data_IF_710425703580
#
_entry.id   IF_710425703580
#
_cell.length_a   1.000
_cell.length_b   1.000
_cell.length_c   1.000
_cell.angle_alpha   90.00
_cell.angle_beta   90.00
_cell.angle_gamma   90.00
#
_symmetry.space_group_name_H-M   'P 1'
#
loop_
_entity.id
_entity.type
_entity.pdbx_description
1 polymer ?
#
# COMPACT_ATOMS: atom_id res chain seq x y z
N UNK A 1 -4.51 -2.00 -27.42
CA UNK A 1 -3.43 -1.33 -26.17
C UNK A 1 -3.71 -1.33 -25.29
N UNK A 2 -3.46 -1.73 -23.78
CA UNK A 2 -4.22 -1.95 -22.15
C UNK A 2 -3.77 -1.51 -21.22
N UNK A 3 -4.13 0.29 -20.79
CA UNK A 3 -3.54 0.56 -19.45
C UNK A 3 -3.31 -0.53 -18.60
N UNK A 4 -2.49 -0.38 -17.79
CA UNK A 4 -2.12 -1.27 -16.83
C UNK A 4 -1.10 -0.48 -15.38
N UNK A 5 -2.01 -0.69 -13.99
CA UNK A 5 -1.45 -0.15 -13.03
C UNK A 5 0.17 -1.13 -12.71
N UNK A 6 0.91 -0.71 -11.73
CA UNK A 6 2.19 -1.24 -11.73
C UNK A 6 2.02 -2.19 -10.52
N UNK A 7 0.44 -2.19 -10.13
CA UNK A 7 0.25 -2.65 -8.75
C UNK A 7 -1.33 -2.57 -8.61
N UNK A 8 -1.89 -3.54 -7.82
CA UNK A 8 -3.15 -3.88 -7.40
C UNK A 8 -3.50 -2.92 -6.23
N UNK A 9 -4.08 -1.75 -6.02
CA UNK A 9 -4.06 -1.07 -4.66
C UNK A 9 -6.27 -0.89 -4.45
N UNK A 10 -6.17 -1.58 -3.19
CA UNK A 10 -7.68 -1.40 -2.47
C UNK A 10 -7.08 -0.21 -1.39
N UNK A 11 -8.29 0.68 -1.88
CA UNK A 11 -8.22 1.99 -0.93
C UNK A 11 -9.74 1.87 0.43
N UNK A 12 -9.11 1.92 1.59
CA UNK A 12 -10.56 1.78 2.05
C UNK A 12 -11.11 3.16 3.02
N UNK A 13 -12.18 3.24 3.28
CA UNK A 13 -13.02 4.29 3.85
C UNK A 13 -12.10 5.07 4.78
N UNK A 14 -11.21 4.32 5.69
CA UNK A 14 -10.39 4.88 6.90
C UNK A 14 -8.94 5.73 6.45
N UNK A 15 -8.76 5.78 5.06
CA UNK A 15 -8.13 6.11 4.62
C UNK A 15 -8.15 7.79 4.02
N UNK A 16 -8.16 8.36 5.16
CA UNK A 16 -8.58 9.63 5.23
C UNK A 16 -7.62 10.90 4.50
N UNK A 17 -6.29 10.63 4.38
CA UNK A 17 -5.81 11.47 3.75
C UNK A 17 -5.71 11.11 2.34
N UNK A 18 -6.23 10.18 1.76
CA UNK A 18 -6.37 10.12 0.33
C UNK A 18 -7.38 10.89 -0.20
N UNK A 19 -8.91 10.77 0.70
CA UNK A 19 -10.15 11.60 0.35
C UNK A 19 -9.56 13.25 0.16
N UNK A 20 -9.32 13.76 0.91
CA UNK A 20 -8.84 14.53 1.27
C UNK A 20 -8.12 15.40 0.07
N UNK A 21 -6.99 14.74 0.13
CA UNK A 21 -6.18 15.38 -0.83
C UNK A 21 -6.85 14.98 -2.65
N UNK A 22 -8.18 13.72 -2.63
CA UNK A 22 -8.75 13.89 -3.99
C UNK A 22 -9.47 14.82 -3.94
N UNK A 23 -9.92 15.22 -3.11
CA UNK A 23 -10.96 16.48 -2.86
C UNK A 23 -10.23 17.70 -3.18
N UNK A 24 -9.00 18.23 -2.72
CA UNK A 24 -8.30 18.85 -3.16
C UNK A 24 -7.56 18.99 -4.48
N UNK A 25 -7.61 17.84 -5.11
CA UNK A 25 -7.34 18.11 -6.65
C UNK A 25 -8.23 17.94 -7.56
N UNK A 26 -9.86 18.10 -6.47
CA UNK A 26 -11.14 17.92 -7.82
C UNK A 26 -11.39 16.51 -8.43
N UNK A 27 -11.19 15.50 -7.56
CA UNK A 27 -11.28 14.17 -8.40
C UNK A 27 -11.83 13.29 -7.25
N UNK A 28 -12.86 13.98 -6.58
CA UNK A 28 -13.25 12.93 -5.77
C UNK A 28 -14.23 11.59 -6.87
N UNK A 29 -14.25 11.31 -7.54
CA UNK A 29 -15.06 10.20 -8.65
C UNK A 29 -13.84 9.42 -9.10
N UNK A 30 -12.69 9.58 -8.99
CA UNK A 30 -11.62 8.81 -9.28
C UNK A 30 -11.54 7.24 -8.93
N UNK A 31 -12.60 6.96 -7.36
CA UNK A 31 -12.77 6.01 -6.52
C UNK A 31 -13.93 5.64 -6.77
N UNK A 32 -14.34 4.17 -7.16
CA UNK A 32 -15.40 3.56 -6.87
C UNK A 32 -15.67 2.80 -5.68
N UNK A 33 -16.57 2.88 -4.75
CA UNK A 33 -16.97 1.97 -3.90
C UNK A 33 -17.15 0.71 -4.39
N UNK A 34 -16.49 -0.26 -3.81
CA UNK A 34 -17.38 -1.84 -3.97
C UNK A 34 -17.90 -2.46 -2.65
N UNK A 35 -18.58 -3.66 -2.99
CA UNK A 35 -19.53 -4.09 -1.29
C UNK A 35 -18.21 -4.02 -0.47
N UNK A 36 -18.85 -3.54 0.52
CA UNK A 36 -18.06 -3.76 1.83
C UNK A 36 -18.10 -5.78 2.60
N UNK A 37 -17.16 -6.32 1.73
CA UNK A 37 -16.92 -7.41 1.25
C UNK A 37 -15.76 -8.10 1.01
N UNK A 38 -14.95 -8.96 1.84
CA UNK A 38 -13.83 -9.49 1.00
C UNK A 38 -14.01 -11.22 1.40
N UNK A 39 -13.67 -11.47 -0.35
CA UNK A 39 -14.08 -12.98 -0.22
C UNK A 39 -12.41 -13.64 0.21
N UNK A 40 -12.86 -14.74 0.02
CA UNK A 40 -11.60 -15.80 0.18
C UNK A 40 -11.91 -17.19 -0.04
N UNK A 41 -10.68 -17.82 -0.81
CA UNK A 41 -10.55 -19.29 -1.13
C UNK A 41 -9.51 -19.84 -0.65
N UNK A 42 -9.45 -21.24 0.10
CA UNK A 42 -8.41 -21.96 0.24
C UNK A 42 -8.21 -22.90 -0.78
N UNK A 43 -7.32 -22.49 -1.67
CA UNK A 43 -7.07 -23.54 -2.60
C UNK A 43 -6.55 -25.33 -2.14
N UNK A 44 -6.32 -25.51 -0.41
CA UNK A 44 -5.88 -26.66 -0.35
C UNK A 44 -7.41 -27.38 -0.39
N UNK A 45 -8.51 -26.93 0.08
CA UNK A 45 -9.80 -27.57 0.21
C UNK A 45 -11.22 -26.95 -0.24
N UNK A 46 -11.10 -26.06 -1.34
CA UNK A 46 -12.03 -25.29 -1.91
C UNK A 46 -12.52 -24.44 -1.30
N UNK A 47 -12.27 -24.52 0.32
CA UNK A 47 -13.75 -23.74 1.13
C UNK A 47 -14.01 -22.46 0.87
N UNK A 48 -15.07 -21.21 0.51
CA UNK A 48 -14.69 -20.16 0.55
C UNK A 48 -15.52 -19.61 1.77
N UNK A 49 -15.11 -18.69 2.17
CA UNK A 49 -15.92 -17.48 3.26
C UNK A 49 -15.85 -16.36 2.38
N UNK A 50 -16.42 -15.11 3.13
CA UNK A 50 -16.49 -13.81 3.04
C UNK A 50 -16.48 -12.84 4.46
N UNK A 51 -15.54 -12.01 4.71
CA UNK A 51 -15.37 -11.28 5.80
C UNK A 51 -16.27 -10.19 5.68
N UNK A 52 -17.38 -10.14 5.94
CA UNK A 52 -18.10 -9.04 6.19
C UNK A 52 -18.34 -7.87 7.33
N UNK A 53 -17.95 -7.08 7.47
CA UNK A 53 -17.59 -5.90 8.51
C UNK A 53 -19.18 -5.62 8.39
N UNK A 54 -19.39 -5.71 9.87
CA UNK A 54 -21.03 -5.38 10.37
C UNK A 54 -21.27 -3.60 10.00
N UNK A 55 -22.51 -3.87 9.58
CA UNK A 55 -23.37 -2.29 9.49
C UNK A 55 -23.34 -1.64 10.57
N UNK A 56 -22.63 -2.12 11.96
CA UNK A 56 -22.72 -1.24 13.13
C UNK A 56 -21.13 -1.16 13.95
N UNK A 57 -20.48 0.07 14.53
CA UNK A 57 -20.00 0.53 14.89
C UNK A 57 -18.96 -0.83 15.80
N UNK A 58 -20.20 -1.57 16.32
CA UNK A 58 -19.90 -2.48 17.42
C UNK A 58 -19.58 -4.40 16.33
N UNK A 59 -18.61 -4.61 16.69
CA UNK A 59 -18.08 -5.96 15.83
C UNK A 59 -19.34 -7.44 16.29
N UNK A 60 -20.58 -6.83 16.47
CA UNK A 60 -21.80 -8.39 16.70
C UNK A 60 -21.70 -9.74 16.12
N UNK A 61 -20.49 -9.27 14.70
CA UNK A 61 -20.68 -9.71 13.54
C UNK A 61 -19.98 -11.60 13.84
N UNK A 62 -18.91 -10.91 14.87
CA UNK A 62 -18.37 -12.18 15.74
C UNK A 62 -19.10 -13.30 16.47
N UNK A 63 -20.09 -12.85 17.03
CA UNK A 63 -20.95 -13.75 17.72
C UNK A 63 -21.91 -15.02 16.86
N UNK A 64 -21.97 -14.17 15.76
CA UNK A 64 -22.77 -15.25 14.36
C UNK A 64 -21.56 -15.79 13.71
N UNK A 65 -21.61 -17.13 13.77
CA UNK A 65 -20.87 -18.46 13.73
C UNK A 65 -20.58 -18.61 12.44
N UNK A 66 -21.77 -18.05 11.33
CA UNK A 66 -21.50 -18.46 9.77
C UNK A 66 -21.05 -16.94 9.39
N UNK A 67 -20.60 -15.79 10.21
CA UNK A 67 -19.47 -14.45 9.48
C UNK A 67 -18.16 -14.85 10.26
N UNK A 68 -18.65 -15.82 10.68
CA UNK A 68 -16.78 -15.61 11.58
C UNK A 68 -15.84 -16.23 10.09
N UNK A 69 -14.60 -16.00 10.24
CA UNK A 69 -13.75 -16.79 9.46
C UNK A 69 -14.00 -18.11 9.75
N UNK A 70 -13.85 -19.22 9.10
CA UNK A 70 -14.32 -20.82 9.63
C UNK A 70 -13.19 -21.25 10.09
N UNK A 71 -13.57 -22.17 11.35
CA UNK A 71 -12.55 -22.51 12.03
C UNK A 71 -11.88 -21.65 12.97
N UNK A 72 -12.94 -20.53 13.42
CA UNK A 72 -12.12 -19.34 14.26
C UNK A 72 -13.73 -19.27 15.32
N UNK A 73 -12.59 -18.93 16.82
CA UNK A 73 -13.36 -18.30 17.99
C UNK A 73 -13.75 -17.04 18.50
N UNK A 74 -15.09 -16.86 18.98
CA UNK A 74 -14.92 -15.52 19.61
C UNK A 74 -13.57 -14.82 19.90
N UNK A 75 -12.87 -15.77 20.66
CA UNK A 75 -11.70 -15.16 21.42
C UNK A 75 -10.66 -15.11 20.81
N UNK A 76 -11.21 -15.57 19.50
CA UNK A 76 -9.05 -15.35 18.50
C UNK A 76 -9.25 -13.54 17.76
N UNK A 77 -10.94 -13.19 17.74
CA UNK A 77 -11.36 -11.40 17.71
C UNK A 77 -10.67 -10.56 18.60
N UNK A 78 -10.14 -11.29 20.19
CA UNK A 78 -9.96 -9.97 21.32
C UNK A 78 -8.38 -9.46 20.72
N UNK A 79 -7.90 -10.14 19.94
CA UNK A 79 -6.58 -9.81 19.65
C UNK A 79 -6.63 -8.27 19.36
N UNK A 80 -7.48 -7.99 18.34
CA UNK A 80 -7.47 -7.22 17.11
C UNK A 80 -7.42 -5.49 18.41
N UNK A 81 -8.00 -5.77 19.23
CA UNK A 81 -7.88 -4.49 20.55
C UNK A 81 -6.29 -4.14 20.91
N UNK A 82 -5.66 -5.58 21.24
CA UNK A 82 -4.31 -5.37 21.69
C UNK A 82 -3.45 -5.01 20.52
N UNK A 83 -3.80 -5.29 19.53
CA UNK A 83 -2.41 -4.92 18.27
C UNK A 83 -2.43 -3.16 18.28
N UNK A 84 -4.12 -2.61 18.36
CA UNK A 84 -3.92 -0.90 18.12
C UNK A 84 -3.08 -0.69 19.25
N UNK A 85 -2.83 -1.35 20.54
CA UNK A 85 -1.63 -0.33 21.88
C UNK A 85 -0.23 -1.56 21.86
N UNK A 86 0.01 -2.04 20.89
CA UNK A 86 1.22 -3.12 20.30
C UNK A 86 2.70 -2.14 20.52
N UNK A 87 3.50 -2.73 21.33
CA UNK A 87 4.47 -2.13 21.11
C UNK A 87 5.33 -2.20 20.13
N UNK A 88 6.03 -0.89 20.12
CA UNK A 88 6.76 -0.36 18.58
C UNK A 88 7.95 -2.02 18.16
N UNK A 89 8.18 -2.31 19.56
CA UNK A 89 9.50 -3.75 19.15
C UNK A 89 8.35 -5.07 19.01
N UNK A 90 7.64 -5.30 18.74
CA UNK A 90 6.93 -6.49 19.06
C UNK A 90 6.30 -6.35 17.41
N UNK A 91 6.46 -8.08 16.82
CA UNK A 91 5.99 -8.78 15.63
C UNK A 91 4.53 -9.04 16.29
N UNK A 92 3.68 -9.47 15.28
CA UNK A 92 2.32 -10.38 15.41
C UNK A 92 2.36 -11.68 16.14
N UNK A 93 3.20 -12.26 15.86
CA UNK A 93 3.04 -13.29 16.82
C UNK A 93 3.54 -13.60 18.12
N UNK A 94 4.00 -12.02 18.52
CA UNK A 94 4.30 -12.06 20.21
C UNK A 94 2.59 -12.15 20.50
N UNK A 95 1.29 -11.38 19.59
CA UNK A 95 0.07 -11.42 19.85
C UNK A 95 -0.78 -12.85 19.39
N UNK A 96 0.04 -13.09 18.87
CA UNK A 96 -1.31 -14.42 18.03
C UNK A 96 -0.44 -15.55 17.74
N UNK A 97 -1.17 -16.68 18.58
CA UNK A 97 -0.32 -18.28 17.66
C UNK A 97 -0.49 -18.66 16.66
N UNK A 98 1.15 -18.41 15.82
CA UNK A 98 0.94 -18.89 14.15
C UNK A 98 0.62 -19.68 13.77
N UNK A 99 0.38 -21.10 14.78
CA UNK A 99 -0.60 -22.05 14.43
C UNK A 99 -1.78 -22.31 14.25
N UNK A 100 -2.03 -20.76 14.34
CA UNK A 100 -3.85 -21.01 15.06
C UNK A 100 -4.24 -20.79 13.56
N UNK A 101 -5.49 -21.31 13.43
CA UNK A 101 -6.60 -20.93 12.16
C UNK A 101 -6.98 -19.55 11.95
N UNK A 102 -6.78 -18.64 12.72
CA UNK A 102 -6.86 -17.01 12.56
C UNK A 102 -5.84 -16.09 12.33
N UNK A 103 -4.74 -17.15 12.60
CA UNK A 103 -3.44 -16.55 11.95
C UNK A 103 -3.37 -16.32 10.17
N UNK A 104 -3.61 -17.98 9.90
CA UNK A 104 -3.26 -18.33 8.83
C UNK A 104 -4.67 -18.25 7.66
N UNK A 105 -5.42 -18.02 8.35
CA UNK A 105 -6.67 -17.44 7.10
C UNK A 105 -7.26 -15.68 7.77
N UNK A 106 -6.86 -15.45 8.55
CA UNK A 106 -6.34 -13.73 8.70
C UNK A 106 -5.36 -13.19 8.55
N UNK A 107 -4.27 -13.44 9.54
CA UNK A 107 -3.37 -12.17 10.04
C UNK A 107 -2.43 -12.63 9.03
N UNK A 108 -1.94 -13.58 8.77
CA UNK A 108 -0.73 -14.38 7.52
C UNK A 108 -1.62 -12.96 6.06
N UNK A 109 -2.67 -13.42 5.45
CA UNK A 109 -2.80 -13.03 4.16
C UNK A 109 -2.94 -11.27 4.60
N UNK A 110 -3.78 -11.17 5.70
CA UNK A 110 -3.48 -9.41 6.08
C UNK A 110 -1.97 -8.82 5.93
N UNK A 111 -0.98 -9.13 7.06
CA UNK A 111 -0.01 -8.81 6.91
C UNK A 111 1.02 -8.63 5.57
N UNK A 112 0.66 -9.67 4.76
CA UNK A 112 1.42 -9.41 3.36
C UNK A 112 0.52 -8.56 2.68
N UNK A 113 -0.90 -8.63 2.55
CA UNK A 113 -1.41 -7.46 2.09
C UNK A 113 -1.13 -6.16 2.39
N UNK A 114 -1.06 -5.78 3.65
CA UNK A 114 -1.11 -4.41 4.11
C UNK A 114 0.66 -4.15 4.57
N UNK A 115 1.25 -4.86 4.93
CA UNK A 115 3.14 -4.83 5.55
C UNK A 115 3.67 -5.46 4.30
N UNK A 116 3.65 -5.98 3.49
CA UNK A 116 4.04 -6.88 2.16
C UNK A 116 5.62 -7.63 3.32
N UNK A 117 5.34 -7.87 4.49
CA UNK A 117 6.07 -8.40 5.03
C UNK A 117 5.18 -9.66 5.94
N UNK A 118 6.33 -10.99 5.98
CA UNK A 118 5.83 -12.21 6.76
C UNK A 118 5.17 -11.36 7.64
N UNK A 119 3.87 -12.27 8.38
CA UNK A 119 3.38 -12.27 9.40
C UNK A 119 4.05 -12.49 10.62
N UNK A 120 5.19 -13.13 11.10
CA UNK A 120 5.86 -13.67 11.66
C UNK A 120 6.90 -12.48 11.96
N UNK A 121 7.46 -11.64 11.19
CA UNK A 121 7.85 -10.82 11.24
C UNK A 121 7.57 -9.28 11.29
N UNK A 122 6.31 -9.10 11.24
CA UNK A 122 5.51 -8.03 10.50
C UNK A 122 5.27 -7.30 11.93
N UNK A 123 5.41 -5.70 11.66
CA UNK A 123 5.37 -5.00 12.61
C UNK A 123 3.63 -4.82 13.52
N UNK A 124 3.38 -5.73 14.29
CA UNK A 124 2.33 -5.45 15.09
C UNK A 124 1.10 -4.34 15.17
N UNK A 125 2.34 -3.29 15.61
CA UNK A 125 1.85 -1.99 15.47
C UNK A 125 1.04 -1.02 14.89
N UNK A 126 2.14 -1.12 13.67
CA UNK A 126 1.84 -0.87 12.19
C UNK A 126 0.30 -1.16 11.58
N UNK A 127 0.33 -2.81 11.44
CA UNK A 127 -1.02 -3.98 11.24
C UNK A 127 -1.77 -2.88 12.26
N UNK A 128 -1.60 -2.98 13.64
CA UNK A 128 -2.72 -2.47 14.79
C UNK A 128 -3.54 -1.07 14.38
N UNK A 129 -2.41 -0.21 13.67
CA UNK A 129 -2.44 1.47 13.77
C UNK A 129 -3.87 1.44 12.36
N UNK A 130 -2.91 0.45 11.08
CA UNK A 130 -4.05 0.41 10.19
C UNK A 130 -5.44 -0.35 10.81
N UNK A 131 -5.47 -1.61 11.73
CA UNK A 131 -6.99 -1.83 12.19
C UNK A 131 -7.70 -0.95 12.74
N UNK A 132 -6.90 -0.13 13.14
CA UNK A 132 -8.08 1.41 14.73
C UNK A 132 -8.37 1.94 13.28
N UNK A 133 -7.71 2.06 12.11
CA UNK A 133 -8.73 3.37 11.69
C UNK A 133 -9.11 2.46 9.96
N UNK A 134 -9.12 1.67 10.07
CA UNK A 134 -10.56 0.92 9.72
C UNK A 134 -11.68 -0.21 9.88
N UNK A 135 -10.73 -1.01 10.24
CA UNK A 135 -11.65 -2.68 10.87
C UNK A 135 -12.23 -1.85 12.29
N UNK A 136 -11.95 -1.62 12.93
CA UNK A 136 -12.28 -1.00 14.06
C UNK A 136 -12.87 0.32 14.18
N UNK A 137 -12.50 1.10 13.44
CA UNK A 137 -13.33 1.96 13.36
C UNK A 137 -15.22 2.42 13.06
N UNK A 138 -15.47 1.19 12.32
CA UNK A 138 -16.68 0.71 11.47
C UNK A 138 -16.69 0.60 10.54
N UNK A 139 -18.24 0.45 9.91
CA UNK A 139 -18.05 -0.28 8.85
C UNK A 139 -17.82 0.84 7.35
N UNK A 140 -18.24 2.10 7.51
CA UNK A 140 -17.92 3.06 6.56
C UNK A 140 -16.45 3.03 5.97
N UNK A 141 -15.43 3.03 7.22
CA UNK A 141 -14.23 3.05 7.61
C UNK A 141 -13.17 1.58 6.50
N UNK A 142 -14.18 0.54 6.76
CA UNK A 142 -13.18 -0.62 6.52
C UNK A 142 -14.33 -0.95 5.03
N UNK A 143 -15.07 0.11 4.56
CA UNK A 143 -15.74 -0.22 3.07
C UNK A 143 -14.32 0.45 1.89
N UNK A 144 -14.50 -1.00 1.01
CA UNK A 144 -13.44 -0.81 0.31
C UNK A 144 -13.71 -0.09 -1.51
N UNK A 145 -12.77 0.55 -1.95
CA UNK A 145 -12.67 1.35 -3.09
C UNK A 145 -11.57 0.92 -4.09
N UNK A 146 -11.86 1.05 -5.20
CA UNK A 146 -10.81 0.65 -6.22
C UNK A 146 -10.78 1.79 -7.36
N UNK A 147 -9.55 1.52 -8.01
CA UNK A 147 -9.42 2.93 -9.29
C UNK A 147 -9.92 2.10 -10.65
N UNK A 148 -11.17 2.19 -11.20
CA UNK A 148 -11.65 1.82 -12.24
C UNK A 148 -10.81 2.33 -13.58
N UNK A 149 -10.26 3.49 -13.59
CA UNK A 149 -9.62 3.82 -14.55
C UNK A 149 -7.95 3.39 -14.49
N UNK A 150 -7.42 2.93 -13.43
CA UNK A 150 -6.11 3.25 -12.86
C UNK A 150 -6.16 4.09 -11.96
N UNK A 151 -5.12 4.10 -11.41
CA UNK A 151 -4.16 4.57 -10.14
C UNK A 151 -3.62 5.99 -10.87
N UNK A 152 -3.25 5.98 -12.32
CA UNK A 152 -2.49 7.53 -12.82
C UNK A 152 -4.35 8.38 -13.04
N UNK A 153 -4.84 8.13 -13.76
CA UNK A 153 -6.04 8.43 -14.41
C UNK A 153 -6.84 9.29 -12.38
N UNK A 154 -6.62 8.40 -11.62
CA UNK A 154 -7.21 8.48 -10.18
C UNK A 154 -7.00 9.80 -9.24
N UNK A 155 -5.43 9.73 -9.15
CA UNK A 155 -4.87 10.23 -8.68
C UNK A 155 -4.05 11.36 -9.10
N UNK A 156 -3.13 10.82 -10.36
CA UNK A 156 -1.63 11.97 -10.91
C UNK A 156 -2.24 12.84 -11.70
N UNK A 157 -3.22 12.62 -13.03
CA UNK A 157 -3.44 13.26 -13.77
C UNK A 157 -4.08 14.26 -13.44
N UNK A 158 -5.44 14.47 -12.31
CA UNK A 158 -5.79 15.49 -11.96
C UNK A 158 -4.73 16.16 -10.73
N UNK A 159 -3.88 15.85 -10.03
CA UNK A 159 -2.57 16.38 -9.35
C UNK A 159 -2.22 16.94 -10.39
N UNK A 160 -1.21 16.45 -11.18
CA UNK A 160 -0.83 17.52 -12.01
C UNK A 160 -1.52 18.77 -12.93
N UNK A 161 -3.20 18.88 -13.43
CA UNK A 161 -4.14 19.25 -13.75
C UNK A 161 -4.03 20.68 -12.65
N UNK A 162 -4.24 20.21 -11.18
CA UNK A 162 -4.20 20.64 -10.61
C UNK A 162 -3.02 22.25 -10.03
N UNK A 163 -2.16 21.58 -9.99
CA UNK A 163 -0.83 22.46 -10.04
C UNK A 163 -0.61 23.02 -11.49
N UNK A 164 -0.73 22.74 -12.31
CA UNK A 164 -1.04 23.62 -13.84
C UNK A 164 -1.84 25.03 -13.64
N UNK A 165 -3.36 24.68 -12.79
CA UNK A 165 -3.93 25.21 -12.75
C UNK A 165 -3.83 26.74 -11.59
N UNK A 166 -2.50 26.16 -10.81
CA UNK A 166 -2.12 27.07 -9.31
C UNK A 166 -0.64 27.34 -9.67
N UNK A 167 -0.45 27.45 -11.36
CA UNK A 167 1.01 28.16 -11.90
C UNK A 167 1.96 27.30 -11.74
N UNK A 168 2.27 25.76 -10.80
CA UNK A 168 3.00 25.01 -10.55
C UNK A 168 3.88 24.61 -11.87
N UNK A 169 4.95 24.63 -12.34
CA UNK A 169 5.47 24.04 -13.37
C UNK A 169 5.98 22.48 -12.60
N UNK A 170 5.94 21.70 -13.70
CA UNK A 170 6.51 20.56 -13.86
C UNK A 170 7.25 20.26 -14.75
N UNK A 171 8.56 19.76 -14.26
CA UNK A 171 9.83 19.44 -15.48
C UNK A 171 9.90 17.82 -15.10
N UNK A 172 9.64 17.22 -16.44
CA UNK A 172 9.94 15.40 -16.48
C UNK A 172 11.25 15.65 -16.79
N UNK A 173 12.22 14.32 -16.92
CA UNK A 173 13.44 13.97 -17.24
C UNK A 173 14.28 14.95 -16.11
N UNK A 174 14.26 15.45 -15.54
CA UNK A 174 14.96 16.47 -14.89
C UNK A 174 15.71 15.44 -13.19
N UNK A 175 16.80 15.25 -14.03
CA UNK A 175 16.95 14.34 -12.59
C UNK A 175 17.92 15.50 -11.46
N UNK A 176 17.79 15.34 -10.16
CA UNK A 176 18.56 15.92 -9.16
C UNK A 176 20.02 14.70 -9.22
N UNK A 177 21.41 15.47 -9.33
CA UNK A 177 22.14 14.52 -9.27
C UNK A 177 23.37 15.00 -7.72
N UNK A 178 23.26 15.70 -7.31
CA UNK A 178 23.71 16.08 -6.07
C UNK A 178 23.03 17.24 -5.43
N UNK A 179 23.21 17.42 -4.47
CA UNK A 179 22.72 18.64 -2.98
C UNK A 179 24.06 19.23 -2.24
N UNK A 180 24.40 19.90 -2.05
CA UNK A 180 25.46 20.99 -1.09
C UNK A 180 24.76 21.60 -0.13
N UNK A 181 25.64 21.22 1.23
CA UNK A 181 25.12 21.55 2.46
C UNK A 181 25.80 22.46 3.02
N UNK A 182 25.14 23.81 3.71
CA UNK A 182 26.11 24.54 4.61
C UNK A 182 25.47 23.49 6.31
N UNK A 183 26.02 24.00 7.31
CA UNK A 183 25.49 23.47 8.52
C UNK A 183 23.85 23.02 8.99
N UNK A 184 23.47 24.38 8.55
CA UNK A 184 21.83 24.57 8.79
C UNK A 184 21.32 24.24 7.64
N UNK A 185 21.39 24.24 6.49
CA UNK A 185 20.90 24.57 4.92
C UNK A 185 21.04 23.86 3.49
N UNK A 186 20.24 23.47 3.00
CA UNK A 186 20.79 23.22 1.61
C UNK A 186 21.24 24.52 0.84
N UNK A 187 22.01 24.18 0.41
CA UNK A 187 22.73 25.98 -0.66
C UNK A 187 22.49 26.00 -1.61
N UNK A 188 22.22 24.78 -2.65
CA UNK A 188 22.00 24.65 -4.07
C UNK A 188 22.37 22.90 -4.23
N UNK A 189 21.64 22.62 -5.80
CA UNK A 189 21.52 21.84 -5.68
C UNK A 189 21.63 21.25 -7.83
N UNK A 190 22.27 20.16 -8.23
CA UNK A 190 22.92 20.48 -9.47
C UNK A 190 21.14 19.54 -10.35
N UNK A 191 20.78 20.11 -10.95
CA UNK A 191 19.48 19.07 -12.10
C UNK A 191 20.34 19.12 -13.43
N UNK A 192 20.64 17.92 -13.95
CA UNK A 192 21.31 17.78 -14.78
C UNK A 192 22.46 18.27 -15.31
N UNK A 193 22.82 19.53 -15.67
CA UNK A 193 24.48 20.02 -15.34
C UNK A 193 24.62 21.48 -15.08
N UNK A 194 23.04 22.06 -14.37
CA UNK A 194 22.77 22.94 -14.31
C UNK A 194 22.71 23.28 -12.53
N UNK A 195 23.69 24.33 -12.01
CA UNK A 195 23.60 24.52 -10.85
C UNK A 195 22.63 25.31 -10.54
N UNK A 196 21.36 24.77 -9.50
CA UNK A 196 20.20 25.86 -8.84
C UNK A 196 20.58 26.07 -7.22
N UNK A 197 21.01 27.50 -7.14
CA UNK A 197 21.40 28.05 -5.60
C UNK A 197 19.75 28.16 -4.81
N UNK A 198 19.87 27.89 -3.89
CA UNK A 198 18.66 27.83 -2.89
C UNK A 198 18.61 29.02 -2.20
N UNK A 199 17.22 30.07 -2.42
CA UNK A 199 17.23 31.56 -2.06
C UNK A 199 16.60 31.82 -0.64
N UNK A 200 17.01 32.31 0.36
CA UNK A 200 16.90 32.82 1.89
C UNK A 200 15.45 31.92 2.41
N UNK A 201 14.70 31.56 1.64
CA UNK A 201 13.00 31.15 1.49
C UNK A 201 12.80 29.82 0.84
N UNK A 202 13.54 29.42 0.59
CA UNK A 202 13.31 28.30 -0.74
C UNK A 202 13.54 27.12 0.02
N UNK A 203 12.40 26.22 -0.25
CA UNK A 203 12.26 25.09 0.73
C UNK A 203 12.43 23.67 -0.39
N UNK A 204 12.93 22.39 -0.24
CA UNK A 204 12.98 21.36 -0.56
C UNK A 204 12.23 20.56 -0.45
N UNK A 205 11.61 19.87 -0.95
CA UNK A 205 11.16 18.45 -0.27
C UNK A 205 11.76 17.45 -1.18
N UNK A 206 12.20 16.59 -0.85
CA UNK A 206 12.10 14.99 -1.25
C UNK A 206 11.24 13.55 -1.49
N UNK A 207 10.61 13.46 -2.37
CA UNK A 207 9.94 12.58 -2.42
C UNK A 207 10.15 11.77 -3.14
N UNK A 208 11.06 10.83 -2.64
CA UNK A 208 12.51 10.05 -3.20
C UNK A 208 11.77 8.62 -2.88
N UNK A 209 12.76 7.69 -3.15
CA UNK A 209 12.83 6.30 -2.37
C UNK A 209 13.86 6.20 -1.39
N UNK A 210 13.72 5.38 -0.49
CA UNK A 210 14.99 5.69 0.19
C UNK A 210 16.33 5.61 0.29
N UNK A 211 16.41 4.41 -1.05
CA UNK A 211 17.63 4.38 -1.92
C UNK A 211 18.09 5.51 -2.39
N UNK A 212 17.32 6.22 -3.00
CA UNK A 212 17.67 7.61 -4.03
C UNK A 212 18.22 8.56 -2.73
N UNK A 213 17.30 8.93 -1.71
CA UNK A 213 17.68 9.60 -0.77
C UNK A 213 19.15 9.24 0.36
N UNK A 214 19.51 7.86 0.43
CA UNK A 214 21.05 7.82 0.81
C UNK A 214 21.95 8.33 -0.15
N UNK A 215 21.79 8.53 -1.36
CA UNK A 215 22.84 8.95 -2.54
C UNK A 215 22.60 10.33 -2.54
N UNK A 216 22.19 11.21 -1.97
CA UNK A 216 21.63 12.31 -2.10
C UNK A 216 21.84 13.08 -0.90
N UNK A 217 21.42 12.59 0.28
CA UNK A 217 22.36 12.87 1.40
C UNK A 217 21.85 11.75 2.66
N UNK A 218 23.39 11.11 2.34
CA UNK A 218 23.99 10.04 3.25
C UNK A 218 23.76 10.39 5.08
N UNK A 219 23.54 11.33 5.56
CA UNK A 219 23.15 11.62 6.85
C UNK A 219 21.90 11.45 7.28
N UNK A 220 21.21 11.17 6.12
CA UNK A 220 19.83 10.70 6.75
C UNK A 220 20.09 9.30 6.94
N UNK A 221 19.16 8.69 8.38
CA UNK A 221 18.89 7.55 8.82
C UNK A 221 17.47 6.97 7.57
N UNK A 222 17.91 5.88 7.30
CA UNK A 222 16.92 4.96 6.26
C UNK A 222 16.74 3.72 6.43
N UNK A 223 15.27 3.01 6.07
CA UNK A 223 15.12 1.44 6.34
C UNK A 223 16.28 0.94 4.87
N UNK A 224 16.55 0.35 5.40
CA UNK A 224 17.67 -0.81 4.38
C UNK A 224 17.33 -1.68 3.95
N UNK A 225 15.95 -2.51 4.50
CA UNK A 225 15.74 -3.61 3.67
C UNK A 225 14.20 -3.55 2.91
N UNK A 226 14.69 -4.22 1.88
CA UNK A 226 13.12 -3.98 0.96
C UNK A 226 12.47 -5.67 0.99
N UNK A 227 11.27 -5.39 0.43
CA UNK A 227 10.53 -6.58 -0.11
C UNK A 227 9.90 -6.40 -1.09
N UNK A 228 9.98 -7.67 -2.44
CA UNK A 228 9.49 -7.50 -3.37
C UNK A 228 7.67 -7.85 -3.77
N UNK A 229 7.03 -7.13 -4.57
CA UNK A 229 6.15 -7.43 -5.29
C UNK A 229 5.97 -8.12 -6.74
N UNK A 230 5.45 -9.09 -6.83
CA UNK A 230 5.18 -9.46 -8.66
C UNK A 230 3.49 -9.37 -8.41
N UNK A 231 2.86 -8.65 -9.53
CA UNK A 231 1.70 -8.45 -10.24
C UNK A 231 1.78 -9.27 -12.01
N UNK A 232 0.68 -10.09 -12.17
CA UNK A 232 0.78 -10.52 -13.10
C UNK A 232 -0.78 -10.29 -13.80
N UNK A 233 -0.53 -9.60 -14.58
CA UNK A 233 -1.72 -9.11 -15.87
C UNK A 233 -2.33 -9.98 -16.42
N UNK A 234 -3.56 -10.57 -16.56
CA UNK A 234 -4.02 -11.69 -17.49
C UNK A 234 -5.02 -10.77 -18.47
N UNK A 235 -4.68 -11.11 -19.95
CA UNK A 235 -5.92 -10.30 -20.59
C UNK A 235 -6.63 -11.14 -21.49
N UNK A 236 -8.01 -12.09 -21.33
CA UNK A 236 -8.71 -13.16 -21.70
C UNK A 236 -8.92 -13.00 -22.65
N UNK A 237 -9.27 -13.51 -24.24
CA UNK A 237 -9.97 -13.20 -25.02
C UNK A 237 -11.58 -13.03 -24.69
N UNK A 238 -12.21 -13.68 -23.86
CA UNK A 238 -13.38 -13.59 -23.50
C UNK A 238 -13.77 -12.84 -21.78
N UNK A 239 -14.45 -12.27 -21.30
CA UNK A 239 -14.92 -11.65 -19.85
C UNK A 239 -14.97 -12.99 -19.01
N UNK A 240 -14.07 -12.65 -18.32
CA UNK A 240 -13.96 -13.99 -17.21
C UNK A 240 -14.25 -13.45 -15.68
N UNK A 241 -15.39 -14.31 -15.03
CA UNK A 241 -16.14 -13.61 -14.17
C UNK A 241 -15.46 -14.21 -12.65
N UNK A 242 -14.82 -13.38 -11.95
CA UNK A 242 -14.94 -14.17 -10.49
C UNK A 242 -16.01 -14.72 -9.90
N UNK A 243 -15.54 -15.69 -8.81
CA UNK A 243 -16.87 -15.82 -8.42
C UNK A 243 -18.09 -15.14 -7.58
N UNK A 244 -19.46 -15.29 -8.09
CA UNK A 244 -20.41 -14.68 -7.31
C UNK A 244 -20.06 -13.07 -8.25
N UNK A 245 -19.12 -12.81 -9.20
CA UNK A 245 -18.74 -11.24 -9.92
C UNK A 245 -18.48 -10.48 -8.76
N UNK A 246 -17.66 -10.96 -7.52
CA UNK A 246 -16.76 -10.05 -6.93
C UNK A 246 -15.88 -9.45 -7.88
N UNK A 247 -15.26 -8.07 -7.16
CA UNK A 247 -14.53 -7.18 -8.21
C UNK A 247 -13.35 -7.77 -7.77
N UNK A 248 -12.65 -8.45 -6.78
CA UNK A 248 -11.49 -9.28 -5.91
C UNK A 248 -11.73 -10.43 -5.23
N UNK A 249 -10.58 -10.83 -5.12
CA UNK A 249 -10.90 -12.51 -3.91
C UNK A 249 -9.50 -12.46 -3.37
N UNK A 250 -9.22 -13.04 -2.15
CA UNK A 250 -7.96 -13.10 -1.71
C UNK A 250 -8.06 -14.51 -1.87
N UNK A 251 -6.61 -15.44 -1.76
CA UNK A 251 -6.51 -16.83 -1.90
C UNK A 251 -5.26 -16.47 -0.87
N UNK A 252 -5.82 -18.34 0.30
CA UNK A 252 -4.96 -18.75 0.67
C UNK A 252 -4.19 -20.04 0.32
N UNK A 253 -3.21 -20.17 0.94
CA UNK A 253 -2.44 -22.01 0.37
C UNK A 253 -2.52 -21.94 -0.66
N UNK A 254 -2.27 -20.77 -1.36
CA UNK A 254 -1.59 -20.49 -3.35
C UNK A 254 -0.55 -19.88 -3.29
N UNK A 255 0.41 -19.55 -4.22
CA UNK A 255 1.14 -18.13 -4.66
C UNK A 255 0.85 -17.47 -4.90
N UNK A 256 -0.51 -17.21 -5.35
CA UNK A 256 -1.40 -15.90 -5.57
C UNK A 256 -2.15 -15.76 -4.56
N UNK A 257 -2.12 -14.47 -3.88
CA UNK A 257 -2.63 -14.40 -3.05
C UNK A 257 -4.11 -12.99 -3.16
N UNK A 258 -3.71 -12.39 -3.87
CA UNK A 258 -4.95 -11.76 -4.42
C UNK A 258 -5.36 -11.58 -5.74
N UNK A 259 -6.32 -11.77 -6.57
CA UNK A 259 -6.82 -11.37 -8.24
C UNK A 259 -8.20 -10.37 -7.80
N UNK A 260 -8.08 -9.73 -8.76
CA UNK A 260 -8.82 -8.19 -9.20
C UNK A 260 -9.15 -8.73 -10.52
N UNK A 261 -10.44 -8.02 -10.78
CA UNK A 261 -10.91 -8.00 -12.13
C UNK A 261 -11.38 -6.52 -12.60
N UNK A 262 -10.58 -6.25 -13.06
CA UNK A 262 -10.33 -5.03 -13.70
C UNK A 262 -10.82 -4.94 -15.44
N UNK A 263 -12.36 -4.85 -15.61
CA UNK A 263 -13.04 -5.04 -17.08
C UNK A 263 -12.98 -6.19 -17.51
N UNK A 264 -11.83 -6.62 -18.39
CA UNK A 264 -11.76 -7.83 -18.87
C UNK A 264 -10.11 -8.05 -18.84
N UNK A 265 -9.73 -8.00 -17.36
CA UNK A 265 -8.61 -7.91 -17.13
C UNK A 265 -8.61 -8.73 -15.72
N UNK A 266 -8.04 -10.12 -15.29
CA UNK A 266 -7.92 -10.35 -14.22
C UNK A 266 -6.12 -10.36 -13.91
N UNK A 267 -5.63 -9.48 -12.93
CA UNK A 267 -4.89 -9.11 -11.88
C UNK A 267 -4.54 -9.49 -10.57
N UNK A 268 -3.30 -10.21 -10.95
CA UNK A 268 -3.09 -11.30 -9.44
C UNK A 268 -1.94 -9.90 -8.20
N UNK A 269 -1.75 -10.43 -7.86
CA UNK A 269 -0.93 -9.86 -7.14
C UNK A 269 0.13 -10.73 -5.87
N UNK A 270 1.06 -10.92 -5.77
CA UNK A 270 1.67 -11.07 -4.75
C UNK A 270 2.96 -10.82 -3.95
N UNK A 271 2.47 -10.57 -2.98
CA UNK A 271 2.99 -9.74 -1.63
C UNK A 271 4.49 -10.79 -1.34
N UNK A 272 4.78 -10.37 -0.59
CA UNK A 272 6.39 -11.10 -0.02
C UNK A 272 7.30 -11.85 -0.89
N UNK A 273 7.17 -11.65 -2.15
CA UNK A 273 7.54 -12.30 -3.18
C UNK A 273 8.91 -12.80 -3.32
N UNK A 274 9.32 -12.88 -2.29
CA UNK A 274 11.21 -12.63 -2.37
C UNK A 274 12.09 -14.12 -3.17
N UNK A 275 11.09 -15.43 -2.81
CA UNK A 275 11.38 -16.71 -3.41
C UNK A 275 10.80 -16.94 -5.12
N UNK A 276 10.34 -16.16 -5.40
CA UNK A 276 9.30 -15.61 -7.00
C UNK A 276 9.95 -14.83 -7.55
N UNK A 277 10.25 -13.35 -7.68
CA UNK A 277 10.85 -12.51 -8.02
C UNK A 277 11.76 -12.76 -9.18
N UNK A 278 12.21 -13.48 -9.06
CA UNK A 278 13.76 -13.92 -9.55
C UNK A 278 13.17 -15.43 -10.64
N UNK A 279 12.23 -15.74 -10.63
CA UNK A 279 11.76 -16.75 -11.54
C UNK A 279 11.11 -16.23 -12.77
N UNK A 280 11.40 -17.04 -14.00
CA UNK A 280 11.02 -16.78 -15.17
C UNK A 280 9.88 -16.20 -15.30
N UNK A 281 9.59 -15.29 -15.51
CA UNK A 281 7.86 -14.67 -16.13
C UNK A 281 6.61 -15.82 -16.16
N UNK A 282 7.32 -16.59 -17.84
CA UNK A 282 6.53 -17.62 -17.88
C UNK A 282 5.95 -18.44 -17.13
N UNK A 283 6.94 -18.61 -16.49
CA UNK A 283 6.83 -19.86 -14.94
C UNK A 283 5.50 -19.63 -14.25
N UNK A 284 5.95 -18.45 -13.86
CA UNK A 284 5.23 -17.52 -12.98
C UNK A 284 3.74 -17.61 -13.23
N UNK A 285 3.35 -16.71 -14.55
CA UNK A 285 2.57 -16.90 -15.14
C UNK A 285 1.82 -18.26 -15.69
N UNK A 286 2.36 -19.34 -15.76
CA UNK A 286 1.48 -20.30 -15.93
C UNK A 286 1.34 -20.71 -14.46
N UNK A 287 2.26 -21.08 -13.58
CA UNK A 287 1.77 -21.26 -12.29
C UNK A 287 0.42 -20.35 -12.16
N UNK A 288 0.20 -18.90 -12.15
CA UNK A 288 -0.55 -18.28 -11.50
C UNK A 288 -2.21 -18.42 -12.33
N UNK A 289 -1.93 -18.78 -13.39
CA UNK A 289 -2.91 -19.15 -14.29
C UNK A 289 -3.76 -20.32 -13.99
N UNK A 290 -2.92 -21.01 -13.29
CA UNK A 290 -3.43 -22.89 -13.16
C UNK A 290 -4.15 -22.35 -11.70
N UNK A 291 -3.86 -21.63 -10.62
CA UNK A 291 -4.47 -21.85 -10.16
C UNK A 291 -5.47 -21.09 -9.75
N UNK A 292 -5.70 -19.61 -10.83
CA UNK A 292 -6.85 -19.19 -10.89
C UNK A 292 -8.14 -19.87 -11.74
N UNK A 293 -7.29 -20.46 -12.73
CA UNK A 293 -8.38 -21.48 -13.43
C UNK A 293 -9.18 -22.79 -12.58
N UNK A 294 -8.79 -22.79 -11.19
CA UNK A 294 -9.52 -23.09 -10.21
C UNK A 294 -10.74 -22.56 -9.51
N UNK A 295 -10.51 -21.30 -9.72
CA UNK A 295 -11.01 -20.34 -9.10
C UNK A 295 -12.41 -19.49 -9.70
N UNK A 296 -12.06 -19.72 -11.16
CA UNK A 296 -13.01 -19.11 -12.59
C UNK A 296 -13.98 -20.22 -12.89
N UNK A 297 -15.86 -19.57 -12.91
CA UNK A 297 -16.47 -20.70 -13.04
C UNK A 297 -16.67 -21.25 -14.57
N UNK A 298 -15.77 -20.68 -15.22
CA UNK A 298 -15.49 -20.93 -16.57
C UNK A 298 -14.51 -22.53 -16.99
N UNK A 299 -14.70 -23.31 -17.83
CA UNK A 299 -14.14 -24.51 -17.82
C UNK A 299 -12.53 -24.94 -18.60
N UNK A 300 -11.55 -24.90 -18.29
CA UNK A 300 -10.19 -24.79 -19.14
C UNK A 300 -9.95 -23.83 -20.10
N UNK A 301 -9.27 -22.95 -19.74
CA UNK A 301 -9.41 -21.74 -20.70
C UNK A 301 -7.95 -22.02 -20.71
N UNK A 302 -7.07 -21.83 -22.12
CA UNK A 302 -5.32 -21.99 -22.14
C UNK A 302 -4.75 -20.41 -21.89
N UNK A 303 -3.89 -20.80 -21.11
CA UNK A 303 -2.76 -19.11 -20.55
C UNK A 303 -3.54 -18.23 -21.71
N UNK A 304 -3.90 -17.47 -21.22
CA UNK A 304 -4.26 -15.74 -21.62
C UNK A 304 -3.21 -15.10 -21.79
N UNK A 305 -2.92 -13.64 -23.10
CA UNK A 305 -1.42 -13.01 -23.35
C UNK A 305 -1.42 -12.24 -21.39
N UNK A 306 -0.68 -12.47 -20.92
CA UNK A 306 0.05 -11.94 -20.02
C UNK A 306 1.20 -10.56 -20.03
N UNK A 307 0.95 -9.99 -18.89
CA UNK A 307 2.20 -9.23 -18.61
C UNK A 307 2.67 -9.37 -17.09
N UNK A 308 3.98 -9.63 -16.85
CA UNK A 308 4.12 -9.95 -15.88
C UNK A 308 5.51 -8.69 -15.10
N UNK A 309 4.92 -7.92 -14.24
CA UNK A 309 5.64 -6.94 -13.65
C UNK A 309 6.34 -6.86 -11.97
N UNK A 310 7.60 -6.59 -11.97
CA UNK A 310 8.08 -7.47 -11.12
C UNK A 310 9.03 -6.73 -10.13
N UNK A 311 8.51 -5.94 -9.18
CA UNK A 311 9.07 -4.57 -8.34
C UNK A 311 10.00 -5.23 -7.15
N UNK A 312 11.24 -5.17 -7.19
CA UNK A 312 12.22 -6.01 -6.61
C UNK A 312 12.17 -5.09 -5.19
N UNK A 313 11.71 -3.84 -5.07
CA UNK A 313 11.89 -2.72 -3.93
C UNK A 313 10.52 -1.92 -3.94
N UNK A 314 9.37 -3.27 -4.11
CA UNK A 314 8.05 -2.01 -3.77
C UNK A 314 7.28 -1.81 -2.36
N UNK A 315 8.23 -2.44 -1.47
CA UNK A 315 8.54 -1.37 0.39
C UNK A 315 8.98 -1.70 0.86
N UNK A 316 9.55 -0.73 1.96
CA UNK A 316 10.14 -1.60 2.63
C UNK A 316 9.89 -2.54 3.55
N UNK A 317 10.85 -3.31 4.23
CA UNK A 317 10.24 -4.71 5.13
C UNK A 317 9.47 -3.82 6.73
N UNK A 318 8.55 -3.57 6.62
CA UNK A 318 7.98 -3.41 7.67
C UNK A 318 7.89 -4.11 8.91
N UNK A 319 9.39 -4.40 9.10
CA UNK A 319 9.55 -5.37 10.55
C UNK A 319 9.93 -3.79 11.75
N UNK A 320 9.39 -4.19 12.78
CA UNK A 320 9.55 -3.16 14.53
C UNK A 320 11.65 -2.81 13.86
N UNK A 321 12.22 -3.17 13.62
CA UNK A 321 13.87 -3.02 13.37
C UNK A 321 13.65 -2.14 12.19
N UNK A 322 13.11 -1.92 11.12
CA UNK A 322 13.12 -1.30 9.78
C UNK A 322 12.30 -0.15 9.99
N UNK A 323 11.06 -0.43 11.04
CA UNK A 323 10.13 0.65 11.42
C UNK A 323 10.58 1.95 12.27
N UNK A 324 11.81 1.32 12.92
CA UNK A 324 12.84 2.52 13.88
C UNK A 324 13.37 3.18 13.05
N UNK A 325 13.57 2.52 11.72
CA UNK A 325 14.84 3.56 11.24
C UNK A 325 13.81 4.81 10.08
N UNK A 326 12.35 5.08 10.13
CA UNK A 326 11.66 6.04 9.51
C UNK A 326 11.96 6.96 9.73
N UNK A 327 12.45 8.16 9.45
CA UNK A 327 12.46 9.42 9.64
C UNK A 327 11.72 10.08 9.36
N UNK A 328 10.93 11.34 10.53
CA UNK A 328 10.43 11.71 9.94
C UNK A 328 10.60 12.73 8.65
N UNK A 329 9.38 13.56 8.40
CA UNK A 329 9.22 14.82 7.08
C UNK A 329 10.16 15.91 7.20
N UNK A 330 10.40 16.18 8.89
CA UNK A 330 11.91 17.55 8.90
C UNK A 330 13.34 17.01 9.25
N UNK A 331 14.25 17.46 8.21
CA UNK A 331 15.69 17.11 8.75
C UNK A 331 16.46 17.82 9.81
N UNK A 332 17.64 18.02 9.70
CA UNK A 332 18.20 18.44 10.53
C UNK A 332 18.92 19.97 9.77
N UNK A 333 18.39 19.77 8.58
CA UNK A 333 18.34 21.18 7.54
C UNK A 333 17.37 21.89 7.61
N UNK A 334 17.02 22.98 7.89
CA UNK A 334 15.91 23.89 8.05
C UNK A 334 15.27 24.16 6.96
N UNK A 335 15.63 23.96 5.66
CA UNK A 335 14.84 24.10 4.45
C UNK A 335 15.10 22.43 3.45
N UNK A 336 15.07 21.78 4.23
CA UNK A 336 15.11 20.33 3.53
C UNK A 336 14.20 19.26 4.67
N UNK A 337 13.23 18.92 3.52
CA UNK A 337 12.04 17.43 3.96
C UNK A 337 11.81 16.47 3.38
N UNK A 338 11.69 15.47 3.87
CA UNK A 338 11.30 14.18 3.30
C UNK A 338 9.98 14.41 3.23
N UNK A 339 9.80 13.27 2.39
CA UNK A 339 8.01 12.57 1.82
C UNK A 339 8.02 11.22 1.20
N UNK A 340 7.58 10.56 1.20
CA UNK A 340 7.18 9.04 1.13
C UNK A 340 6.24 8.33 1.54
N UNK A 341 5.75 6.89 1.49
CA UNK A 341 6.12 6.49 2.29
C UNK A 341 6.22 5.67 3.40
N UNK A 342 7.60 5.65 3.38
CA UNK A 342 8.38 4.68 3.98
C UNK A 342 9.25 6.00 5.17
N UNK A 343 8.26 7.52 5.14
CA UNK A 343 8.62 8.29 5.93
C UNK A 343 7.83 7.94 7.65
N UNK A 344 7.95 8.20 8.27
CA UNK A 344 7.62 8.03 9.52
C UNK A 344 6.24 8.87 9.94
N UNK A 345 4.96 7.89 9.39
CA UNK A 345 3.45 8.87 9.59
C UNK A 345 3.34 7.69 10.62
N UNK A 346 3.69 6.94 11.27
CA UNK A 346 2.63 6.28 12.13
C UNK A 346 2.13 4.98 11.34
N UNK A 347 1.33 5.00 10.53
CA UNK A 347 1.21 3.97 9.40
C UNK A 347 2.08 3.27 8.63
N UNK A 348 1.35 1.87 7.89
CA UNK A 348 1.97 1.23 7.50
C UNK A 348 2.75 2.12 6.06
N UNK A 349 3.80 1.49 5.57
CA UNK A 349 4.08 1.89 3.95
C UNK A 349 2.97 1.63 2.71
N UNK A 350 2.30 2.89 2.48
CA UNK A 350 1.22 2.99 1.71
C UNK A 350 0.59 3.98 1.38
N UNK A 351 -0.37 4.15 0.41
CA UNK A 351 -0.43 5.58 -0.87
C UNK A 351 -1.23 6.29 0.46
N UNK A 352 -1.80 5.88 1.77
CA UNK A 352 -2.01 6.98 2.83
C UNK A 352 -0.95 7.59 3.46
N UNK A 353 0.06 6.17 3.44
CA UNK A 353 1.25 7.30 4.47
C UNK A 353 2.12 8.03 3.71
N UNK A 354 1.96 7.87 2.25
CA UNK A 354 2.24 8.68 1.45
C UNK A 354 1.78 9.88 0.91
N UNK A 355 0.52 9.90 1.35
CA UNK A 355 -0.05 11.63 1.45
C UNK A 355 -0.06 12.08 2.48
N UNK A 356 -0.03 11.51 3.24
CA UNK A 356 0.06 12.03 4.85
C UNK A 356 1.77 12.50 4.66
N UNK A 357 2.46 12.08 4.43
CA UNK A 357 3.70 12.37 4.81
C UNK A 357 4.07 13.80 3.72
N UNK A 358 3.74 13.65 2.41
CA UNK A 358 3.59 14.89 1.87
C UNK A 358 3.24 16.22 2.83
N UNK A 359 1.45 15.80 3.20
CA UNK A 359 0.84 16.84 4.26
C UNK A 359 2.16 17.46 5.12
N UNK A 360 2.46 16.61 6.19
CA UNK A 360 3.25 17.14 7.17
C UNK A 360 5.12 17.38 6.58
N UNK A 361 5.09 17.16 5.37
CA UNK A 361 6.10 18.31 4.75
C UNK A 361 5.67 19.31 4.60
N UNK A 362 4.69 19.69 3.78
CA UNK A 362 3.98 21.57 3.55
C UNK A 362 4.04 22.00 5.06
N UNK A 363 2.97 21.35 5.68
CA UNK A 363 3.00 21.56 6.95
C UNK A 363 3.57 22.53 7.76
N UNK A 364 5.41 21.52 7.51
CA UNK A 364 6.42 21.82 8.44
C UNK A 364 7.20 23.36 7.20
N UNK A 365 6.95 23.41 6.45
CA UNK A 365 7.33 24.61 5.04
C UNK A 365 6.27 25.46 6.22
N UNK A 366 5.37 25.99 6.16
CA UNK A 366 4.86 27.01 6.57
C UNK A 366 4.88 27.16 7.48
N UNK A 367 4.93 26.08 8.55
CA UNK A 367 4.91 26.34 10.29
C UNK A 367 6.87 27.16 10.08
N UNK A 368 7.63 27.08 9.27
CA UNK A 368 9.07 27.72 9.40
C UNK A 368 8.80 29.48 8.93
N UNK A 369 7.85 29.03 8.03
CA UNK A 369 7.37 30.77 7.08
C UNK A 369 7.10 31.56 7.96
N UNK A 370 6.18 31.01 9.08
CA UNK A 370 5.15 31.94 10.07
C UNK A 370 6.16 32.38 11.52
N UNK A 371 6.54 31.34 11.90
CA UNK A 371 7.78 31.66 12.58
C UNK A 371 8.90 32.84 12.40
N UNK A 372 9.04 32.92 10.92
CA UNK A 372 9.90 34.13 10.35
C UNK A 372 9.51 35.81 10.05
N UNK A 373 8.41 35.65 10.46
CA UNK A 373 7.07 37.04 10.67
C UNK A 373 6.78 37.27 12.25
N UNK A 374 7.10 37.68 13.32
CA UNK A 374 6.53 38.04 14.11
C UNK A 374 5.68 39.17 14.30
#
# INVERSE_FOLDING_TARGET
DCLIDNGNHLILGGNRGIFDFLRLIGADRGLQAVPNAFPFIDLKNAERWTLQPGNVKLPFWIFLPHRRIPGTHIKDYLVLKKLAAASPNSTLTNHVDPNSTMFKRFWEPLSNAVLNTDAREGSARLLGKMLELTLLRGPAFAQPFLTPKGLSAALVDPAIKYLAEHKCSITFGARVRSISFSDSQVENYIVGNEVVTCRKNDHIILALPPNEIAALVPEVTIPTKYHPIVNIHFKPNRLCLLPNDVPFIGIINGMCQWVFRKNNLLSVTISNAKDLVEQEANILASQAWQEIATIIPEKVIPLPPYRVLKERRATISQTPAQDILRPNSYTKWENLHLAGDWINTGLPATIESAVQSGQNAAETVEKSQIKKFP
#
